data_IF_306229815019
#
_entry.id   IF_306229815019
#
_cell.length_a   1.000
_cell.length_b   1.000
_cell.length_c   1.000
_cell.angle_alpha   90.00
_cell.angle_beta   90.00
_cell.angle_gamma   90.00
#
_symmetry.space_group_name_H-M   'P 1'
#
loop_
_entity.id
_entity.type
_entity.pdbx_description
1 polymer ?
#
# COMPACT_ATOMS: atom_id res chain seq x y z
N UNK A 1 2.96 -19.42 12.77
CA UNK A 1 1.36 -18.86 12.50
C UNK A 1 1.56 -18.07 10.50
N UNK A 2 0.63 -18.40 10.00
CA UNK A 2 0.03 -17.87 8.73
C UNK A 2 -1.31 -17.13 8.64
N UNK A 3 -0.97 -15.59 9.06
CA UNK A 3 -1.99 -14.68 9.14
C UNK A 3 -3.16 -15.20 7.79
N UNK A 4 -4.43 -16.07 8.93
CA UNK A 4 -5.27 -16.18 7.68
C UNK A 4 -6.62 -15.50 7.86
N UNK A 5 -6.01 -13.90 7.89
CA UNK A 5 -6.59 -12.70 7.26
C UNK A 5 -6.36 -12.15 5.98
N UNK A 6 -6.83 -12.75 4.38
CA UNK A 6 -6.86 -12.39 3.56
C UNK A 6 -8.31 -12.50 2.76
N UNK A 7 -8.49 -11.12 1.98
CA UNK A 7 -9.73 -11.44 1.37
C UNK A 7 -9.60 -12.10 -0.16
N UNK A 8 -10.39 -13.07 -0.03
CA UNK A 8 -10.45 -13.80 -1.45
C UNK A 8 -11.00 -13.26 -2.64
N UNK A 9 -10.04 -12.45 -3.93
CA UNK A 9 -11.01 -11.71 -4.61
C UNK A 9 -11.01 -12.04 -6.00
N UNK A 10 -12.09 -12.10 -6.65
CA UNK A 10 -12.41 -12.92 -7.90
C UNK A 10 -11.98 -12.73 -9.22
N UNK A 11 -10.99 -11.60 -9.03
CA UNK A 11 -10.38 -11.56 -10.29
C UNK A 11 -9.10 -10.85 -10.17
N UNK A 12 -7.73 -10.59 -10.55
CA UNK A 12 -6.91 -10.25 -10.42
C UNK A 12 -6.97 -8.06 -10.90
N UNK A 13 -8.24 -7.72 -11.28
CA UNK A 13 -8.61 -6.79 -11.08
C UNK A 13 -9.01 -6.00 -9.77
N UNK A 14 -9.97 -6.83 -9.04
CA UNK A 14 -10.59 -6.52 -7.89
C UNK A 14 -9.31 -6.63 -7.18
N UNK A 15 -8.53 -7.50 -6.84
CA UNK A 15 -7.46 -7.59 -6.16
C UNK A 15 -6.52 -6.36 -6.96
N UNK A 16 -6.12 -5.93 -7.68
CA UNK A 16 -5.49 -4.19 -8.07
C UNK A 16 -6.09 -3.36 -6.98
N UNK A 17 -7.80 -3.19 -7.39
CA UNK A 17 -8.45 -2.18 -6.97
C UNK A 17 -8.22 -2.26 -5.58
N UNK A 18 -8.74 -3.26 -4.50
CA UNK A 18 -8.62 -3.56 -3.30
C UNK A 18 -6.92 -3.26 -2.80
N UNK A 19 -6.09 -3.63 -3.41
CA UNK A 19 -4.98 -3.11 -3.08
C UNK A 19 -4.69 -1.98 -3.13
N UNK A 20 -5.36 -1.50 -3.77
CA UNK A 20 -5.09 0.33 -3.90
C UNK A 20 -5.95 1.13 -3.19
N UNK A 21 -7.15 0.46 -2.86
CA UNK A 21 -7.74 1.36 -1.77
C UNK A 21 -7.31 1.10 -0.24
N UNK A 22 -6.94 -0.22 -0.11
CA UNK A 22 -6.38 -0.58 1.12
C UNK A 22 -5.44 0.16 1.23
N UNK A 23 -4.23 0.40 0.62
CA UNK A 23 -2.72 0.95 0.34
C UNK A 23 -3.33 2.34 0.55
N UNK A 24 -4.52 3.38 0.22
CA UNK A 24 -4.80 4.43 0.04
C UNK A 24 -5.34 4.87 1.59
N UNK A 25 -5.83 3.75 1.87
CA UNK A 25 -6.57 4.05 3.75
C UNK A 25 -5.39 3.77 4.31
N UNK A 26 -4.52 2.80 4.86
CA UNK A 26 -3.70 2.95 6.03
C UNK A 26 -2.41 4.03 5.49
N UNK A 27 -2.59 4.63 4.22
CA UNK A 27 -1.39 5.80 3.69
C UNK A 27 -2.61 7.19 4.62
N UNK A 28 -3.83 6.95 4.42
CA UNK A 28 -5.12 8.16 4.79
C UNK A 28 -4.30 8.13 6.84
N UNK A 29 -4.66 7.34 7.28
CA UNK A 29 -4.43 7.10 8.70
C UNK A 29 -3.00 6.99 9.08
N UNK A 30 -1.94 6.62 8.10
CA UNK A 30 -0.76 6.70 9.20
C UNK A 30 0.22 7.93 8.28
N UNK A 31 -0.26 8.65 7.32
CA UNK A 31 0.40 9.62 6.74
C UNK A 31 0.50 11.38 7.98
N UNK A 32 -0.29 11.33 8.81
CA UNK A 32 -0.65 12.49 9.62
C UNK A 32 0.84 12.56 10.48
N UNK A 33 1.30 11.60 10.69
CA UNK A 33 2.94 11.46 11.41
C UNK A 33 4.10 11.01 10.30
N UNK A 34 4.41 12.41 10.05
CA UNK A 34 5.77 12.46 9.28
C UNK A 34 5.97 12.78 7.83
N UNK A 35 7.21 12.73 7.93
CA UNK A 35 7.34 13.34 6.39
C UNK A 35 8.11 12.74 5.43
N UNK A 36 7.97 11.33 5.80
CA UNK A 36 8.61 10.22 5.02
C UNK A 36 8.29 8.84 5.03
N UNK A 37 7.16 8.49 4.75
CA UNK A 37 7.03 6.82 4.79
C UNK A 37 6.48 6.46 3.34
N UNK A 38 6.90 4.96 3.16
CA UNK A 38 6.78 4.13 2.08
C UNK A 38 5.79 2.63 2.83
N UNK A 39 4.88 2.81 1.92
CA UNK A 39 3.99 1.68 2.28
C UNK A 39 4.12 0.58 1.33
N UNK A 40 4.00 -0.72 1.41
CA UNK A 40 3.77 -1.82 -0.12
C UNK A 40 2.83 -2.56 0.51
N UNK A 41 1.81 -2.88 -0.44
CA UNK A 41 1.29 -4.03 -0.45
C UNK A 41 1.80 -5.08 -1.57
N UNK A 42 1.49 -6.39 -1.36
CA UNK A 42 1.63 -7.54 -1.98
C UNK A 42 0.67 -8.24 -2.61
N UNK A 43 0.13 -8.50 -3.56
CA UNK A 43 -1.00 -9.40 -4.05
C UNK A 43 -0.24 -10.95 -3.97
N UNK A 44 -1.12 -12.13 -3.82
CA UNK A 44 -0.09 -13.23 -4.08
C UNK A 44 -1.07 -13.92 -4.91
N UNK A 45 -0.85 -15.06 -5.56
CA UNK A 45 -2.03 -15.83 -5.96
C UNK A 45 -2.00 -16.96 -4.68
N UNK A 46 -3.06 -18.01 -4.54
CA UNK A 46 -3.36 -18.76 -3.24
C UNK A 46 -2.15 -20.02 -3.18
N UNK A 47 -0.49 -19.65 -3.98
CA UNK A 47 0.05 -19.96 -3.16
C UNK A 47 1.42 -19.31 -3.00
N UNK A 48 2.38 -19.07 -3.36
CA UNK A 48 4.12 -18.03 -2.96
C UNK A 48 4.51 -17.17 -4.32
N UNK A 49 3.35 -17.52 -5.36
CA UNK A 49 3.96 -16.49 -6.41
C UNK A 49 3.29 -14.75 -6.23
N UNK A 50 3.62 -13.96 -5.89
CA UNK A 50 3.41 -12.29 -6.02
C UNK A 50 2.64 -12.10 -7.43
N UNK A 51 1.69 -11.46 -7.28
CA UNK A 51 0.75 -11.40 -8.64
C UNK A 51 1.06 -10.13 -8.79
N UNK A 52 0.88 -8.81 -7.96
CA UNK A 52 1.00 -7.31 -7.81
C UNK A 52 1.80 -7.40 -6.56
N UNK A 53 2.63 -5.72 -7.13
CA UNK A 53 3.22 -5.22 -5.96
C UNK A 53 2.41 -3.63 -6.18
N UNK A 54 2.03 -3.17 -5.05
CA UNK A 54 1.82 -1.38 -5.03
C UNK A 54 2.48 -1.20 -3.97
N UNK A 55 2.86 0.10 -4.43
CA UNK A 55 3.89 0.57 -3.30
C UNK A 55 3.59 2.17 -3.29
N UNK A 56 3.37 3.00 -2.13
CA UNK A 56 2.88 4.22 -2.07
C UNK A 56 4.15 5.34 -0.97
N UNK A 57 4.84 6.02 -1.56
CA UNK A 57 5.85 6.96 -1.19
C UNK A 57 5.40 8.18 -0.84
N UNK A 58 5.65 9.03 0.37
CA UNK A 58 5.39 10.22 0.58
C UNK A 58 6.40 10.63 1.15
N UNK A 59 7.15 11.94 0.39
CA UNK A 59 8.50 12.63 0.67
C UNK A 59 7.96 14.10 0.83
N UNK A 60 8.22 14.59 2.00
CA UNK A 60 7.41 15.88 1.92
C UNK A 60 8.51 16.69 2.48
N UNK A 61 9.31 17.92 1.44
CA UNK A 61 10.38 18.30 2.06
C UNK A 61 10.33 20.03 1.66
N UNK A 62 10.60 21.15 2.43
CA UNK A 62 10.49 22.26 1.99
C UNK A 62 11.27 22.58 1.23
N UNK A 63 11.00 22.96 -0.01
CA UNK A 63 11.70 24.42 -0.47
C UNK A 63 12.22 25.34 -0.06
N UNK A 64 13.07 25.48 0.65
CA UNK A 64 13.84 26.52 1.46
C UNK A 64 12.86 27.84 1.36
N UNK A 65 12.46 28.36 2.41
CA UNK A 65 12.01 29.79 2.38
C UNK A 65 13.28 31.09 2.03
N UNK A 66 12.93 31.46 0.56
CA UNK A 66 14.12 32.11 0.15
C UNK A 66 14.54 33.32 1.22
N UNK A 67 15.61 33.76 2.15
CA UNK A 67 15.40 34.48 3.38
C UNK A 67 15.76 35.87 2.48
#
# INVERSE_FOLDING_TARGET
MRDDEGLELPDRESARREAICSLLDIARDELPDGDHRSFVITVRDGGETSLLSARLALDATWLAQAG
#
